data_IF_111624496122
#
_entry.id   IF_111624496122
#
_cell.length_a   1.000
_cell.length_b   1.000
_cell.length_c   1.000
_cell.angle_alpha   90.00
_cell.angle_beta   90.00
_cell.angle_gamma   90.00
#
_symmetry.space_group_name_H-M   'P 1'
#
loop_
_entity.id
_entity.type
_entity.pdbx_description
1 polymer ?
#
# COMPACT_ATOMS: atom_id res chain seq x y z
N UNK A 1 -12.85 58.62 -6.54
CA UNK A 1 -11.82 57.01 -6.37
C UNK A 1 -12.70 55.98 -5.98
N UNK A 2 -12.90 55.10 -6.63
CA UNK A 2 -13.14 53.61 -6.45
C UNK A 2 -12.92 53.06 -8.18
N UNK A 3 -11.75 53.16 -8.94
CA UNK A 3 -11.12 52.26 -9.66
C UNK A 3 -9.91 50.87 -9.35
N UNK A 4 -9.45 51.43 -8.78
CA UNK A 4 -8.57 50.70 -8.49
C UNK A 4 -8.22 48.94 -7.28
N UNK A 5 -9.92 48.88 -6.66
CA UNK A 5 -10.51 47.51 -6.01
C UNK A 5 -11.08 46.76 -7.37
N UNK A 6 -11.29 47.22 -8.34
CA UNK A 6 -11.97 46.19 -9.28
C UNK A 6 -10.98 45.39 -10.02
N UNK A 7 -9.92 45.76 -10.20
CA UNK A 7 -8.41 45.34 -11.48
C UNK A 7 -8.28 44.50 -10.44
N UNK A 8 -8.09 44.70 -9.46
CA UNK A 8 -7.17 43.25 -8.22
C UNK A 8 -7.87 42.36 -7.92
N UNK A 9 -9.55 42.48 -8.30
CA UNK A 9 -10.52 41.28 -7.85
C UNK A 9 -10.79 40.64 -9.50
N UNK A 10 -10.37 41.23 -10.80
CA UNK A 10 -10.63 40.16 -11.59
C UNK A 10 -8.89 39.53 -11.92
N UNK A 11 -8.16 40.79 -11.35
CA UNK A 11 -6.52 39.73 -11.41
C UNK A 11 -6.45 38.79 -10.93
N UNK A 12 -6.86 38.49 -9.90
CA UNK A 12 -6.73 37.47 -8.69
C UNK A 12 -8.07 36.06 -9.56
N UNK A 13 -9.27 36.78 -10.01
CA UNK A 13 -10.04 35.84 -10.28
C UNK A 13 -9.73 35.29 -11.63
N UNK A 14 -8.64 35.68 -12.92
CA UNK A 14 -7.83 35.43 -14.48
C UNK A 14 -6.71 34.04 -13.46
N UNK A 15 -5.76 34.87 -12.68
CA UNK A 15 -5.14 33.78 -11.85
C UNK A 15 -5.59 32.65 -10.80
N UNK A 16 -6.75 32.91 -10.61
CA UNK A 16 -7.99 31.54 -10.16
C UNK A 16 -8.43 30.38 -11.30
N UNK A 17 -8.64 30.72 -12.29
CA UNK A 17 -9.02 29.97 -13.46
C UNK A 17 -7.98 29.31 -13.93
N UNK A 18 -6.40 29.52 -14.15
CA UNK A 18 -5.61 28.79 -14.28
C UNK A 18 -4.38 27.68 -13.65
N UNK A 19 -5.41 28.08 -11.98
CA UNK A 19 -5.09 26.81 -11.22
C UNK A 19 -5.15 25.38 -11.58
N UNK A 20 -4.39 24.56 -11.98
CA UNK A 20 -4.62 23.17 -12.94
C UNK A 20 -4.69 22.61 -10.99
N UNK A 21 -5.59 22.27 -10.77
CA UNK A 21 -6.07 21.23 -9.68
C UNK A 21 -4.95 20.26 -9.08
N UNK A 22 -4.41 20.66 -8.41
CA UNK A 22 -3.15 19.58 -8.00
C UNK A 22 -4.07 18.16 -7.13
N UNK A 23 -4.05 17.35 -7.89
CA UNK A 23 -4.04 15.82 -7.10
C UNK A 23 -3.07 15.18 -6.47
N UNK A 24 -3.59 14.64 -5.01
CA UNK A 24 -2.57 13.63 -4.16
C UNK A 24 -1.77 12.53 -5.12
N UNK A 25 -2.72 11.98 -5.63
CA UNK A 25 -2.17 10.98 -6.52
C UNK A 25 -2.79 11.44 -8.11
N UNK A 26 -2.26 10.70 -9.20
CA UNK A 26 -2.52 10.59 -10.54
C UNK A 26 -2.73 9.54 -10.88
N UNK A 27 -3.71 8.90 -10.72
CA UNK A 27 -4.11 7.50 -11.20
C UNK A 27 -4.35 7.31 -12.50
N UNK A 28 -5.01 8.28 -13.00
CA UNK A 28 -5.75 8.78 -14.34
C UNK A 28 -4.44 8.44 -15.34
N UNK A 29 -3.19 9.26 -15.39
CA UNK A 29 -2.37 9.58 -16.09
C UNK A 29 -1.71 8.19 -15.71
N UNK A 30 -1.37 7.47 -14.43
CA UNK A 30 -0.60 6.30 -14.85
C UNK A 30 -1.07 4.81 -15.32
N UNK A 31 -2.32 5.33 -14.91
CA UNK A 31 -3.74 3.94 -16.16
C UNK A 31 -3.29 4.67 -17.32
N UNK A 32 -3.33 5.45 -18.14
CA UNK A 32 -3.11 5.98 -19.85
C UNK A 32 -1.86 5.44 -19.92
N UNK A 33 -0.96 5.14 -19.04
CA UNK A 33 0.37 4.90 -19.58
C UNK A 33 0.77 2.99 -19.79
N UNK A 34 0.30 2.65 -18.70
CA UNK A 34 0.15 1.18 -18.67
C UNK A 34 -0.88 0.49 -19.93
N UNK A 35 -2.19 1.48 -20.25
CA UNK A 35 -2.95 0.51 -20.61
C UNK A 35 -2.83 0.37 -21.54
N UNK A 36 -2.01 0.47 -22.44
CA UNK A 36 -1.88 -0.35 -23.83
C UNK A 36 -1.53 -1.80 -23.43
N UNK A 37 -0.08 -2.08 -22.29
CA UNK A 37 0.44 -3.18 -21.96
C UNK A 37 -0.97 -4.35 -21.43
N UNK A 38 -1.38 -3.55 -20.49
CA UNK A 38 -2.28 -4.31 -19.50
C UNK A 38 -3.46 -4.60 -20.10
N UNK A 39 -3.96 -3.77 -21.11
CA UNK A 39 -5.85 -4.59 -21.25
C UNK A 39 -5.82 -5.75 -22.46
N UNK A 40 -4.33 -6.05 -23.09
CA UNK A 40 -4.56 -7.04 -24.12
C UNK A 40 -4.58 -8.65 -23.13
N UNK A 41 -3.81 -8.25 -22.20
CA UNK A 41 -3.14 -9.57 -20.94
C UNK A 41 -4.66 -9.93 -20.18
N UNK A 42 -5.17 -8.74 -19.65
CA UNK A 42 -6.75 -9.06 -19.13
C UNK A 42 -7.57 -9.80 -19.98
N UNK A 43 -8.06 -9.39 -21.30
CA UNK A 43 -8.36 -9.91 -22.14
C UNK A 43 -8.04 -11.03 -22.57
N UNK A 44 -6.59 -11.53 -22.49
CA UNK A 44 -6.21 -13.09 -22.75
C UNK A 44 -6.93 -13.91 -22.05
N UNK A 45 -6.50 -13.35 -20.36
CA UNK A 45 -6.76 -13.93 -19.24
C UNK A 45 -8.68 -14.35 -19.15
N UNK A 46 -9.64 -13.54 -19.84
CA UNK A 46 -10.67 -13.63 -19.69
C UNK A 46 -11.24 -14.37 -20.69
N UNK A 47 -10.30 -14.25 -21.86
CA UNK A 47 -10.46 -15.40 -23.50
C UNK A 47 -10.43 -16.67 -22.89
N UNK A 48 -9.80 -17.07 -22.02
CA UNK A 48 -9.17 -18.66 -21.39
C UNK A 48 -9.60 -18.88 -20.19
N UNK A 49 -10.21 -17.83 -19.49
CA UNK A 49 -10.93 -18.08 -18.33
C UNK A 49 -9.71 -19.13 -17.32
N UNK A 50 -8.19 -19.09 -17.31
CA UNK A 50 -7.52 -18.97 -16.50
C UNK A 50 -7.34 -17.96 -14.83
N UNK A 51 -8.43 -17.49 -14.38
CA UNK A 51 -8.37 -16.89 -13.29
C UNK A 51 -7.89 -17.44 -11.85
N UNK A 52 -7.65 -18.56 -11.98
CA UNK A 52 -6.96 -19.10 -10.54
C UNK A 52 -5.74 -19.89 -11.03
N UNK A 53 -4.66 -19.46 -10.63
CA UNK A 53 -3.21 -20.05 -10.42
C UNK A 53 -2.98 -19.74 -11.77
N UNK A 54 -3.38 -18.82 -12.63
CA UNK A 54 -2.84 -19.12 -14.32
C UNK A 54 -1.57 -19.03 -13.94
N UNK A 55 -1.18 -18.44 -15.74
CA UNK A 55 0.57 -18.68 -16.25
C UNK A 55 1.11 -17.10 -15.95
N UNK A 56 0.03 -16.05 -15.53
CA UNK A 56 0.51 -15.14 -14.92
C UNK A 56 1.07 -14.69 -13.79
N UNK A 57 -0.02 -15.84 -13.03
CA UNK A 57 0.46 -15.57 -11.27
C UNK A 57 2.22 -16.15 -10.97
N UNK A 58 2.43 -17.06 -12.04
CA UNK A 58 3.56 -18.01 -11.90
C UNK A 58 4.66 -17.53 -12.55
N UNK A 59 4.39 -16.54 -14.11
CA UNK A 59 5.28 -15.21 -14.40
C UNK A 59 5.72 -14.32 -13.27
N UNK A 60 4.56 -13.64 -12.85
CA UNK A 60 4.81 -12.62 -11.77
C UNK A 60 5.87 -12.82 -10.61
N UNK A 61 5.44 -14.41 -9.91
CA UNK A 61 5.99 -15.26 -8.90
C UNK A 61 7.32 -14.98 -9.13
N UNK A 62 7.94 -15.78 -10.39
CA UNK A 62 9.17 -15.94 -11.18
C UNK A 62 10.06 -15.32 -10.95
N UNK A 63 9.52 -13.46 -11.61
CA UNK A 63 10.51 -12.80 -11.86
C UNK A 63 10.31 -11.61 -10.45
N UNK A 64 9.37 -11.85 -9.91
CA UNK A 64 9.79 -10.85 -8.62
C UNK A 64 10.85 -11.96 -7.30
N UNK A 65 10.88 -13.09 -7.54
CA UNK A 65 11.90 -13.94 -7.29
C UNK A 65 13.08 -13.40 -7.72
N UNK A 66 13.25 -13.51 -9.27
CA UNK A 66 14.89 -12.93 -9.48
C UNK A 66 15.03 -11.63 -9.33
N UNK A 67 14.14 -10.97 -9.47
CA UNK A 67 14.22 -9.49 -9.35
C UNK A 67 14.51 -9.11 -7.71
N UNK A 68 13.77 -9.81 -6.11
CA UNK A 68 14.47 -9.77 -4.95
C UNK A 68 15.48 -10.45 -4.46
N UNK A 69 16.37 -11.80 -5.32
CA UNK A 69 17.22 -12.36 -5.11
C UNK A 69 16.61 -13.83 -4.03
N UNK A 70 15.63 -14.00 -3.68
CA UNK A 70 14.92 -14.83 -3.13
C UNK A 70 14.35 -16.60 -3.85
N UNK A 71 14.12 -17.06 -2.56
CA UNK A 71 14.39 -18.94 -3.25
C UNK A 71 12.68 -19.26 -3.47
N UNK A 72 11.56 -18.40 -2.39
CA UNK A 72 10.17 -18.64 -3.08
C UNK A 72 9.58 -17.00 -2.72
N UNK A 73 8.99 -16.90 -3.43
CA UNK A 73 7.59 -16.16 -3.55
C UNK A 73 6.30 -16.64 -3.58
N UNK A 74 5.69 -16.15 -2.77
CA UNK A 74 4.04 -16.85 -2.07
C UNK A 74 3.14 -15.67 -2.47
N UNK A 75 2.56 -15.72 -3.68
CA UNK A 75 1.36 -14.55 -4.20
C UNK A 75 0.45 -15.16 -3.29
N UNK A 76 -0.57 -13.66 -2.71
CA UNK A 76 -1.62 -13.60 -2.02
C UNK A 76 -2.28 -12.44 -2.97
N UNK A 77 -3.46 -12.19 -2.36
CA UNK A 77 -4.61 -11.06 -2.68
C UNK A 77 -3.90 -9.83 -2.03
N UNK A 78 -3.38 -9.44 -1.15
CA UNK A 78 -3.17 -8.17 -0.73
C UNK A 78 -2.09 -7.80 0.04
N UNK A 79 -1.95 -6.79 1.29
CA UNK A 79 -0.39 -6.90 1.91
C UNK A 79 -1.37 -7.02 3.38
N UNK A 80 -2.34 -6.91 3.83
CA UNK A 80 -2.76 -7.78 4.61
C UNK A 80 -3.11 -9.16 4.77
N UNK A 81 -3.30 -9.77 3.77
CA UNK A 81 -3.33 -11.45 3.86
C UNK A 81 -2.01 -11.77 4.10
N UNK A 82 -0.99 -11.14 3.03
CA UNK A 82 0.35 -11.31 3.70
C UNK A 82 0.94 -11.51 5.17
N UNK A 83 0.41 -10.20 5.73
CA UNK A 83 0.74 -10.50 7.21
C UNK A 83 0.19 -11.42 7.89
N UNK A 84 -0.84 -11.89 7.84
CA UNK A 84 -2.08 -12.71 8.08
C UNK A 84 -0.75 -14.10 7.86
N UNK A 85 -0.85 -14.17 6.50
CA UNK A 85 -0.19 -15.84 6.33
C UNK A 85 1.31 -15.47 6.75
N UNK A 86 1.86 -14.52 6.93
CA UNK A 86 3.15 -14.86 7.73
C UNK A 86 3.14 -15.01 9.38
N UNK A 87 2.11 -14.24 10.18
CA UNK A 87 2.09 -14.63 11.24
C UNK A 87 1.34 -16.40 11.62
N UNK A 88 1.03 -16.49 10.91
CA UNK A 88 -0.01 -17.86 10.41
C UNK A 88 1.37 -18.89 10.63
N UNK A 89 2.09 -18.80 9.35
CA UNK A 89 3.79 -19.72 9.74
C UNK A 89 4.22 -20.09 10.61
N UNK A 90 4.23 -18.90 11.53
CA UNK A 90 5.37 -19.38 12.71
C UNK A 90 5.21 -19.73 13.70
N UNK A 91 3.42 -20.61 13.34
CA UNK A 91 2.80 -21.26 14.79
C UNK A 91 2.64 -20.86 15.97
N UNK A 92 2.21 -19.39 15.78
CA UNK A 92 2.04 -19.15 17.22
C UNK A 92 0.55 -19.27 18.17
N UNK A 93 0.60 -19.49 19.17
CA UNK A 93 -0.73 -19.98 19.45
C UNK A 93 -1.82 -18.39 20.13
N UNK A 94 -2.98 -18.72 20.53
CA UNK A 94 -4.04 -17.79 21.04
C UNK A 94 -3.17 -17.01 22.44
N UNK A 95 -3.07 -15.99 22.47
CA UNK A 95 -2.86 -15.41 23.63
C UNK A 95 -1.00 -15.19 23.64
N UNK A 96 -0.25 -15.73 22.52
CA UNK A 96 1.15 -14.97 22.24
C UNK A 96 1.36 -13.15 21.62
N UNK A 97 1.74 -12.88 22.47
CA UNK A 97 2.17 -11.75 22.27
C UNK A 97 2.94 -11.08 20.85
N UNK A 98 2.46 -9.95 19.83
CA UNK A 98 3.43 -9.94 18.77
C UNK A 98 3.51 -8.12 19.07
N UNK A 99 5.21 -7.60 18.78
CA UNK A 99 5.27 -6.71 19.13
C UNK A 99 4.89 -5.56 17.31
N UNK A 100 3.95 -4.42 17.69
CA UNK A 100 3.78 -3.79 16.69
C UNK A 100 4.02 -1.78 16.78
N UNK A 101 4.52 -1.63 16.27
CA UNK A 101 4.62 0.03 16.58
C UNK A 101 3.30 0.71 16.68
N UNK A 102 3.12 1.96 17.34
CA UNK A 102 1.48 2.58 17.61
C UNK A 102 1.60 3.16 16.36
N UNK A 103 2.34 3.85 15.55
CA UNK A 103 2.27 4.46 14.38
C UNK A 103 2.33 3.80 13.00
N UNK A 104 1.36 3.40 12.68
CA UNK A 104 1.22 2.29 11.51
C UNK A 104 -0.29 1.94 11.31
N UNK A 105 -0.61 1.54 9.91
CA UNK A 105 -1.96 1.17 9.48
C UNK A 105 -2.42 0.27 10.26
N UNK A 106 -3.91 0.37 10.53
CA UNK A 106 -5.00 -0.98 11.43
C UNK A 106 -4.73 -1.95 11.20
N UNK A 107 -4.17 -2.44 9.88
CA UNK A 107 -4.18 -3.93 9.08
C UNK A 107 -3.06 -4.76 10.22
N UNK A 108 -1.95 -4.12 10.23
CA UNK A 108 -1.10 -4.58 11.07
C UNK A 108 -1.45 -5.47 12.75
N UNK A 109 -2.34 -4.00 13.49
CA UNK A 109 -3.17 -4.73 14.62
C UNK A 109 -4.39 -5.68 14.19
N UNK A 110 -4.90 -5.80 13.53
CA UNK A 110 -5.79 -6.13 12.98
C UNK A 110 -5.89 -7.73 12.99
N UNK A 111 -4.66 -8.21 12.12
CA UNK A 111 -3.88 -9.07 11.92
C UNK A 111 -3.94 -9.98 12.87
N UNK A 112 -2.93 -8.93 13.86
CA UNK A 112 -2.53 -10.14 15.04
C UNK A 112 -3.69 -10.10 16.03
N UNK A 113 -4.94 -9.41 16.11
CA UNK A 113 -5.88 -9.77 16.88
C UNK A 113 -7.14 -10.62 16.02
N UNK A 114 -6.88 -10.60 15.10
CA UNK A 114 -7.99 -11.84 14.12
C UNK A 114 -7.31 -13.75 14.39
N UNK A 115 -6.19 -12.91 14.42
CA UNK A 115 -5.07 -14.82 14.76
C UNK A 115 -5.45 -15.02 16.57
N UNK A 116 -6.29 -13.92 17.38
CA UNK A 116 -6.24 -14.52 18.76
C UNK A 116 -5.15 -14.02 19.16
N UNK A 117 -4.01 -13.09 18.78
CA UNK A 117 -2.79 -13.00 19.63
C UNK A 117 -3.12 -11.78 20.15
N UNK A 118 -1.98 -11.36 20.99
CA UNK A 118 -1.94 -10.05 22.08
C UNK A 118 -1.05 -9.01 20.67
N UNK A 119 -1.46 -7.98 20.85
CA UNK A 119 -0.52 -6.51 20.30
C UNK A 119 -0.17 -6.19 21.50
N UNK A 120 1.31 -6.10 21.43
CA UNK A 120 1.86 -4.99 22.45
C UNK A 120 2.29 -3.91 21.45
N UNK A 121 1.94 -2.67 21.79
CA UNK A 121 1.97 -1.32 21.17
C UNK A 121 3.41 -0.83 21.56
N UNK A 122 4.63 -0.11 20.71
CA UNK A 122 5.39 0.18 20.99
C UNK A 122 5.42 1.44 20.30
N UNK A 123 6.05 2.74 20.65
CA UNK A 123 6.42 3.85 20.01
C UNK A 123 7.53 3.90 18.81
N UNK A 124 7.29 5.17 18.03
CA UNK A 124 8.02 5.13 16.80
C UNK A 124 9.05 6.01 17.49
N UNK A 125 10.45 6.28 16.58
CA UNK A 125 11.27 7.15 16.41
C UNK A 125 10.39 8.46 16.02
N UNK A 126 10.52 9.72 16.38
CA UNK A 126 10.11 10.74 15.51
C UNK A 126 10.60 11.47 14.58
N UNK A 127 11.67 11.23 14.01
CA UNK A 127 12.65 11.85 13.49
C UNK A 127 12.18 10.60 12.00
N UNK A 128 12.33 9.43 12.44
CA UNK A 128 12.39 8.20 11.12
C UNK A 128 11.27 7.48 11.07
N UNK A 129 10.11 7.14 11.60
CA UNK A 129 8.87 6.90 12.03
C UNK A 129 8.77 5.29 11.90
N UNK A 130 9.86 4.76 11.90
CA UNK A 130 9.87 3.38 12.54
C UNK A 130 10.37 3.11 13.56
N UNK A 131 10.52 1.69 14.09
CA UNK A 131 9.64 1.28 15.54
C UNK A 131 11.25 1.51 16.80
N UNK A 132 11.07 2.54 17.95
CA UNK A 132 12.13 3.15 18.59
C UNK A 132 12.99 1.49 18.89
N UNK A 133 14.16 1.37 18.87
CA UNK A 133 15.06 0.09 19.45
C UNK A 133 14.86 -0.03 20.74
N UNK A 134 14.63 1.14 21.70
CA UNK A 134 14.38 1.00 22.89
C UNK A 134 13.36 1.02 23.77
N UNK A 135 11.94 1.46 22.61
CA UNK A 135 10.86 1.14 23.01
C UNK A 135 10.60 -0.74 22.82
N UNK A 136 11.34 -1.08 22.11
CA UNK A 136 11.22 -2.63 21.52
C UNK A 136 11.49 -3.34 22.64
N UNK A 137 12.93 -3.15 23.26
CA UNK A 137 13.96 -3.49 23.91
C UNK A 137 13.24 -3.71 25.39
N UNK A 138 12.63 -2.63 25.68
CA UNK A 138 11.44 -2.33 27.22
C UNK A 138 10.48 -3.02 27.35
N UNK A 139 9.40 -3.40 25.85
CA UNK A 139 8.67 -4.27 25.99
C UNK A 139 8.48 -5.77 25.89
#
# INVERSE_FOLDING_TARGET
MPLCFTLNCLYLWLLSAEMKKIQMVDLISQYEKIKPSVLPLIEDIMSKAQFINGPEVSAFKNELQDYLGVKHVIPCANGTDALQIALMSLGLQPGDEVITPSFTYIATTEVIALLGLKPIFVEVDPKTFCIDPSALEAA
#
